data_IF_297013432088
#
_entry.id   IF_297013432088
#
_cell.length_a   1.000
_cell.length_b   1.000
_cell.length_c   1.000
_cell.angle_alpha   90.00
_cell.angle_beta   90.00
_cell.angle_gamma   90.00
#
_symmetry.space_group_name_H-M   'P 1'
#
loop_
_entity.id
_entity.type
_entity.pdbx_description
1 polymer ?
#
# COMPACT_ATOMS: atom_id res chain seq x y z
N UNK A 1 15.24 18.99 26.86
CA UNK A 1 16.00 18.52 25.53
C UNK A 1 16.99 19.08 25.03
N UNK A 2 17.92 18.28 24.61
CA UNK A 2 19.14 18.23 24.47
C UNK A 2 19.38 18.56 22.62
N UNK A 3 20.35 19.40 22.73
CA UNK A 3 20.50 19.34 20.75
C UNK A 3 20.53 18.36 19.69
N UNK A 4 21.36 17.44 20.42
CA UNK A 4 21.22 15.78 19.46
C UNK A 4 19.58 15.02 19.39
N UNK A 5 18.85 15.61 20.34
CA UNK A 5 17.37 14.99 20.36
C UNK A 5 16.26 15.84 19.37
N UNK A 6 17.22 17.13 19.83
CA UNK A 6 16.30 17.58 18.13
C UNK A 6 16.50 17.74 17.13
N UNK A 7 18.27 17.20 16.65
CA UNK A 7 18.68 16.89 15.26
C UNK A 7 18.15 15.47 14.51
N UNK A 8 17.94 14.55 15.80
CA UNK A 8 17.41 12.90 15.78
C UNK A 8 15.75 13.28 15.21
N UNK A 9 14.85 14.13 15.63
CA UNK A 9 13.71 14.26 15.59
C UNK A 9 13.44 15.01 14.64
N UNK A 10 14.11 16.17 14.07
CA UNK A 10 13.99 16.63 12.85
C UNK A 10 14.44 15.53 11.17
N UNK A 11 15.42 15.02 11.44
CA UNK A 11 15.79 14.38 10.62
C UNK A 11 14.94 12.58 10.44
N UNK A 12 13.77 12.59 11.42
CA UNK A 12 12.82 11.98 11.63
C UNK A 12 11.89 12.60 10.53
N UNK A 13 11.82 13.38 10.92
CA UNK A 13 10.05 14.53 10.61
C UNK A 13 10.45 14.41 8.74
N UNK A 14 11.94 14.88 8.50
CA UNK A 14 11.99 15.02 7.06
C UNK A 14 11.89 13.75 6.33
N UNK A 15 11.87 12.94 6.80
CA UNK A 15 11.82 11.66 6.28
C UNK A 15 10.46 11.06 6.06
N UNK A 16 9.69 11.44 6.96
CA UNK A 16 8.00 11.60 7.09
C UNK A 16 7.74 12.14 5.94
N UNK A 17 7.77 13.39 5.67
CA UNK A 17 7.27 14.10 4.87
C UNK A 17 7.53 13.82 3.65
N UNK A 18 8.94 13.67 3.16
CA UNK A 18 9.51 12.99 2.04
C UNK A 18 8.99 11.69 1.59
N UNK A 19 8.25 10.61 2.46
CA UNK A 19 7.76 9.64 1.69
C UNK A 19 6.51 9.69 1.42
N UNK A 20 6.13 10.74 2.47
CA UNK A 20 4.45 11.41 1.86
C UNK A 20 4.23 11.88 0.85
N UNK A 21 5.21 13.41 0.51
CA UNK A 21 5.01 13.95 -0.41
C UNK A 21 5.26 12.83 -1.80
N UNK A 22 6.10 11.79 -1.97
CA UNK A 22 6.32 10.93 -3.32
C UNK A 22 5.08 10.45 -3.06
N UNK A 23 4.03 9.88 -2.50
CA UNK A 23 3.25 8.82 -2.14
C UNK A 23 1.91 10.18 -2.97
N UNK A 24 2.02 10.89 -2.44
CA UNK A 24 1.00 11.99 -2.94
C UNK A 24 0.93 12.27 -4.31
N UNK A 25 2.56 12.35 -4.42
CA UNK A 25 2.83 13.18 -5.87
C UNK A 25 2.60 11.92 -6.90
N UNK A 26 2.58 10.47 -6.62
CA UNK A 26 2.39 9.40 -7.28
C UNK A 26 0.83 9.05 -7.86
N UNK A 27 0.26 9.29 -6.47
CA UNK A 27 -1.42 9.74 -6.58
C UNK A 27 -2.04 10.38 -7.81
N UNK A 28 -1.46 12.04 -7.60
CA UNK A 28 -1.85 12.75 -8.25
C UNK A 28 -1.37 12.91 -9.74
N UNK A 29 -0.36 12.17 -10.15
CA UNK A 29 0.42 11.93 -10.97
C UNK A 29 -0.51 10.71 -11.84
N UNK A 30 -1.15 10.03 -11.28
CA UNK A 30 -2.45 9.07 -11.81
C UNK A 30 -3.60 9.60 -12.83
N UNK A 31 -4.51 8.83 -13.40
CA UNK A 31 -5.51 10.02 -14.42
C UNK A 31 -6.38 9.54 -13.50
N UNK A 32 -6.69 8.61 -12.66
CA UNK A 32 -8.16 8.69 -12.10
C UNK A 32 -7.89 7.87 -10.15
N UNK A 33 -6.76 8.40 -9.93
CA UNK A 33 -7.40 8.74 -8.24
C UNK A 33 -6.66 9.70 -8.00
N UNK A 34 -7.34 10.28 -6.94
CA UNK A 34 -7.49 11.77 -5.68
C UNK A 34 -6.83 11.20 -4.47
N UNK A 35 -6.19 12.65 -3.87
CA UNK A 35 -6.32 12.36 -2.20
C UNK A 35 -7.10 13.10 -2.02
N UNK A 36 -8.25 12.96 -1.45
CA UNK A 36 -9.77 13.71 -1.27
C UNK A 36 -9.68 14.42 0.13
N UNK A 37 -8.25 13.94 1.57
CA UNK A 37 -8.41 13.96 3.14
C UNK A 37 -7.66 12.85 3.22
N UNK A 38 -7.56 12.65 4.54
CA UNK A 38 -7.43 11.98 5.96
C UNK A 38 -8.35 11.57 6.79
N UNK A 39 -8.87 10.17 7.39
CA UNK A 39 -9.45 9.82 8.73
C UNK A 39 -9.17 9.51 9.24
N UNK A 40 -9.30 9.02 10.58
CA UNK A 40 -9.14 8.11 11.68
C UNK A 40 -9.86 6.61 12.09
N UNK A 41 -10.17 5.95 11.22
CA UNK A 41 -11.19 5.25 11.08
C UNK A 41 -10.05 4.07 12.12
N UNK A 42 -10.92 3.51 13.77
CA UNK A 42 -10.28 2.93 14.43
C UNK A 42 -8.69 3.25 15.29
N UNK A 43 -8.78 4.41 15.04
CA UNK A 43 -7.46 4.86 15.84
C UNK A 43 -6.27 4.89 14.96
N UNK A 44 -6.59 4.38 13.63
CA UNK A 44 -4.92 4.32 12.92
C UNK A 44 -5.36 5.75 11.87
N UNK A 45 -4.42 6.62 11.53
CA UNK A 45 -4.65 7.61 10.62
C UNK A 45 -4.29 7.25 8.81
N UNK A 46 -5.13 6.86 7.99
CA UNK A 46 -5.16 6.69 6.81
C UNK A 46 -5.47 8.18 5.76
N UNK A 47 -4.48 7.90 4.85
CA UNK A 47 -5.49 8.82 3.91
C UNK A 47 -6.73 8.17 3.10
N UNK A 48 -7.36 9.37 2.58
CA UNK A 48 -8.82 8.89 1.85
C UNK A 48 -8.21 9.02 0.25
N UNK A 49 -8.68 8.31 -0.84
CA UNK A 49 -8.05 8.36 -2.03
C UNK A 49 -9.27 7.99 -2.83
N UNK A 50 -9.67 8.91 -3.40
CA UNK A 50 -11.24 8.81 -4.33
C UNK A 50 -10.49 7.78 -6.12
N UNK A 51 -11.18 6.90 -6.06
CA UNK A 51 -11.63 6.21 -7.51
C UNK A 51 -12.08 6.71 -8.39
N UNK A 52 -12.03 7.25 -9.77
CA UNK A 52 -12.56 7.94 -10.69
C UNK A 52 -13.28 6.97 -11.99
N UNK A 53 -12.07 5.84 -11.64
CA UNK A 53 -12.81 5.13 -12.59
C UNK A 53 -14.47 4.06 -12.33
N UNK A 54 -14.12 4.40 -10.88
CA UNK A 54 -15.56 3.82 -10.28
C UNK A 54 -16.60 4.75 -10.01
N UNK A 55 -17.64 4.22 -9.92
CA UNK A 55 -19.21 5.20 -9.81
C UNK A 55 -18.93 5.54 -8.46
N UNK A 56 -19.49 6.43 -7.61
CA UNK A 56 -19.81 6.70 -6.22
C UNK A 56 -20.87 5.70 -6.09
N UNK A 57 -20.90 5.13 -4.78
CA UNK A 57 -21.73 4.48 -4.53
C UNK A 57 -21.38 2.99 -4.32
N UNK A 58 -20.60 2.62 -5.48
CA UNK A 58 -19.91 1.23 -5.44
C UNK A 58 -18.33 1.28 -4.10
N UNK A 59 -18.48 0.01 -4.16
CA UNK A 59 -17.31 -0.69 -3.51
C UNK A 59 -16.18 -0.20 -4.09
N UNK A 60 -15.05 0.17 -3.20
CA UNK A 60 -14.21 0.42 -3.87
C UNK A 60 -13.64 1.45 -4.57
N UNK A 61 -14.88 2.41 -4.54
CA UNK A 61 -15.00 3.82 -5.10
C UNK A 61 -14.37 5.34 -4.13
N UNK A 62 -13.61 4.93 -2.98
CA UNK A 62 -12.90 5.12 -2.19
C UNK A 62 -12.20 4.05 -1.33
N UNK A 63 -11.08 4.69 -1.27
CA UNK A 63 -9.81 3.45 -0.72
C UNK A 63 -8.99 4.31 0.33
N UNK A 64 -9.00 3.43 1.80
CA UNK A 64 -8.01 4.19 2.59
C UNK A 64 -6.56 3.20 2.62
N UNK A 65 -5.71 4.21 3.09
CA UNK A 65 -4.29 3.46 2.85
C UNK A 65 -3.43 4.20 4.27
N UNK A 66 -3.57 3.29 4.75
CA UNK A 66 -2.55 3.27 5.89
C UNK A 66 -1.12 4.44 5.92
N UNK A 67 -1.20 5.48 6.88
CA UNK A 67 -0.34 6.37 6.88
C UNK A 67 0.78 5.93 7.10
N UNK A 68 1.15 5.11 8.39
CA UNK A 68 2.36 4.23 8.48
C UNK A 68 2.79 3.44 7.28
N UNK A 69 1.69 2.88 6.51
CA UNK A 69 2.57 2.12 6.05
C UNK A 69 2.83 2.67 4.78
N UNK A 70 2.42 3.56 4.18
CA UNK A 70 3.22 4.48 3.04
C UNK A 70 4.86 5.03 3.69
N UNK A 71 4.44 5.49 5.24
CA UNK A 71 6.14 6.10 5.71
C UNK A 71 6.69 5.18 6.14
N UNK A 72 6.52 3.69 6.12
CA UNK A 72 7.79 2.70 6.28
C UNK A 72 8.12 1.37 4.88
N UNK A 73 7.00 2.15 3.91
CA UNK A 73 7.60 1.33 2.46
C UNK A 73 7.38 2.21 1.10
N UNK A 74 7.24 3.36 1.13
CA UNK A 74 7.03 4.46 0.40
C UNK A 74 8.61 5.42 0.24
N UNK A 75 9.91 4.66 0.01
CA UNK A 75 11.07 5.26 0.01
C UNK A 75 11.82 6.33 -1.16
N UNK A 76 10.82 5.46 -1.74
CA UNK A 76 11.21 6.51 -3.48
C UNK A 76 9.72 6.24 -4.41
N UNK A 77 10.16 6.95 -5.56
CA UNK A 77 9.42 7.19 -6.92
C UNK A 77 8.47 5.35 -7.16
N UNK A 78 9.40 4.52 -7.33
CA UNK A 78 9.45 3.12 -7.78
C UNK A 78 8.43 2.76 -6.77
N UNK A 79 8.89 2.64 -5.64
CA UNK A 79 7.77 2.16 -4.64
C UNK A 79 6.75 2.41 -4.37
N UNK A 80 6.81 4.09 -4.61
CA UNK A 80 5.39 4.68 -4.57
C UNK A 80 4.60 4.34 -6.23
N UNK A 81 5.34 3.92 -6.95
CA UNK A 81 4.26 3.43 -8.48
C UNK A 81 3.75 2.29 -8.04
N UNK A 82 4.68 1.15 -7.33
CA UNK A 82 3.92 -0.45 -6.74
C UNK A 82 2.36 0.24 -6.30
N UNK A 83 2.59 1.32 -5.12
CA UNK A 83 1.19 1.35 -4.64
C UNK A 83 0.36 1.85 -5.37
N UNK A 84 0.31 2.36 -6.55
CA UNK A 84 -0.62 3.44 -7.33
C UNK A 84 -1.62 1.82 -8.32
N UNK A 85 0.20 1.27 -8.65
CA UNK A 85 -0.32 -0.20 -9.50
C UNK A 85 -1.31 -0.93 -8.79
N UNK A 86 -0.51 -1.15 -7.16
CA UNK A 86 -2.07 -1.74 -6.56
C UNK A 86 -3.56 -1.45 -6.62
N UNK A 87 -3.56 0.39 -6.43
CA UNK A 87 -5.14 0.45 -5.74
C UNK A 87 -5.70 0.75 -7.76
N UNK A 88 -4.96 0.43 -8.51
CA UNK A 88 -5.45 0.89 -9.74
C UNK A 88 -5.78 -0.92 -10.18
N UNK A 89 -5.73 -2.13 -9.57
CA UNK A 89 -5.73 -3.36 -10.15
C UNK A 89 -4.61 -3.74 -11.33
N UNK A 90 -3.79 -2.99 -11.32
CA UNK A 90 -2.56 -3.13 -12.57
C UNK A 90 -1.53 -3.60 -11.95
N UNK A 91 -1.39 -4.60 -10.72
CA UNK A 91 -0.31 -5.13 -10.49
C UNK A 91 -0.08 -6.24 -11.39
N UNK A 92 0.95 -6.54 -11.48
CA UNK A 92 1.18 -8.01 -11.88
C UNK A 92 0.97 -9.40 -11.28
N UNK A 93 0.23 -9.98 -11.94
CA UNK A 93 -0.87 -10.72 -11.03
C UNK A 93 0.50 -11.68 -10.27
N UNK A 94 0.06 -11.63 -8.94
CA UNK A 94 1.20 -12.85 -7.89
C UNK A 94 1.05 -13.92 -8.54
N UNK A 95 1.72 -14.75 -9.30
CA UNK A 95 2.05 -15.85 -9.21
C UNK A 95 3.17 -16.66 -8.29
N UNK A 96 2.27 -17.16 -7.02
CA UNK A 96 2.93 -17.43 -5.94
C UNK A 96 3.56 -18.97 -6.50
N UNK A 97 4.41 -18.82 -6.77
CA UNK A 97 5.78 -19.99 -7.79
C UNK A 97 5.52 -21.10 -6.15
N UNK A 98 5.13 -22.17 -6.86
CA UNK A 98 4.23 -23.25 -6.02
C UNK A 98 3.31 -23.49 -5.04
N UNK A 99 2.65 -22.43 -5.24
CA UNK A 99 1.34 -22.45 -4.72
C UNK A 99 0.46 -22.74 -5.41
N UNK A 100 -0.62 -23.72 -5.25
CA UNK A 100 -2.05 -23.76 -6.51
C UNK A 100 -3.06 -23.86 -5.64
N UNK A 101 -4.24 -23.83 -6.34
CA UNK A 101 -5.83 -24.03 -5.62
C UNK A 101 -5.86 -25.81 -5.66
N UNK A 102 -5.70 -26.29 -4.58
CA UNK A 102 -5.81 -27.97 -4.00
C UNK A 102 -6.84 -27.65 -3.46
N UNK A 103 -8.01 -28.89 -4.16
CA UNK A 103 -9.28 -28.95 -3.18
C UNK A 103 -9.97 -28.11 -2.97
N UNK A 104 -9.77 -26.61 -3.50
CA UNK A 104 -10.70 -25.57 -2.67
C UNK A 104 -9.88 -24.36 -2.18
N UNK A 105 -8.47 -24.69 -1.45
CA UNK A 105 -7.92 -24.18 -0.61
C UNK A 105 -6.43 -23.64 -1.44
N UNK A 106 -5.86 -22.57 -1.29
CA UNK A 106 -4.43 -21.86 -1.50
C UNK A 106 -3.35 -22.90 -0.41
N UNK A 107 -2.28 -24.02 -1.48
CA UNK A 107 -1.41 -24.60 -0.67
C UNK A 107 -0.28 -25.14 -1.65
N UNK A 108 1.08 -25.05 -0.82
CA UNK A 108 2.24 -25.24 -1.29
C UNK A 108 2.49 -26.37 -2.03
N UNK A 109 2.51 -27.14 -3.31
CA UNK A 109 2.80 -28.09 -4.17
C UNK A 109 3.43 -29.12 -3.30
N UNK A 110 4.76 -28.58 -2.64
CA UNK A 110 5.51 -29.39 -1.72
C UNK A 110 4.95 -30.21 -1.03
N UNK A 111 3.83 -29.32 -0.16
CA UNK A 111 3.21 -29.71 0.83
C UNK A 111 2.16 -30.92 0.45
N UNK A 112 1.88 -30.60 -0.40
CA UNK A 112 0.69 -31.09 -0.47
C UNK A 112 1.64 -32.60 -1.33
N UNK A 113 2.49 -32.81 -1.97
CA UNK A 113 3.34 -34.17 -2.48
C UNK A 113 3.59 -34.83 -1.05
N UNK A 114 4.35 -33.87 -0.10
CA UNK A 114 4.81 -34.84 1.08
C UNK A 114 3.07 -35.14 1.44
N UNK A 115 2.22 -34.89 1.56
CA UNK A 115 1.18 -35.37 2.19
C UNK A 115 0.45 -36.65 1.40
N UNK A 116 1.18 -37.11 0.28
CA UNK A 116 0.78 -37.74 -0.98
C UNK A 116 1.91 -39.14 -0.66
N UNK A 117 2.77 -38.86 -0.50
CA UNK A 117 4.14 -39.55 -1.00
C UNK A 117 4.60 -40.87 0.57
N UNK A 118 4.34 -39.95 1.66
CA UNK A 118 4.16 -40.43 2.90
C UNK A 118 5.90 -40.59 3.86
#
# INVERSE_FOLDING_TARGET
MTVEMLKKNTGVAQKIEKSLTIFVEAIELSSDLEVIGTAIPSKEEVFVIRDYSKTEGIEGAYIEVSIDEIVRKVTDSDKAQEFVAVLQNDRAPIVLNGVTRIVGYYSRVNNWNKSKVG
#
